data_IF_095318199195
#
_entry.id   IF_095318199195
#
_cell.length_a   1.000
_cell.length_b   1.000
_cell.length_c   1.000
_cell.angle_alpha   90.00
_cell.angle_beta   90.00
_cell.angle_gamma   90.00
#
_symmetry.space_group_name_H-M   'P 1'
#
loop_
_entity.id
_entity.type
_entity.pdbx_description
1 polymer ?
#
# COMPACT_ATOMS: atom_id res chain seq x y z
N UNK A 1 -25.12 -24.91 -3.96
CA UNK A 1 -25.31 -24.88 -5.39
C UNK A 1 -25.28 -23.48 -5.61
N UNK A 2 -25.83 -22.35 -4.94
CA UNK A 2 -25.23 -20.95 -5.32
C UNK A 2 -24.17 -20.51 -4.65
N UNK A 3 -23.56 -21.35 -3.47
CA UNK A 3 -22.61 -20.47 -2.92
C UNK A 3 -21.53 -21.35 -3.91
N UNK A 4 -21.57 -22.27 -4.34
CA UNK A 4 -20.46 -22.79 -5.30
C UNK A 4 -20.24 -22.46 -6.22
N UNK A 5 -21.06 -22.03 -6.78
CA UNK A 5 -21.11 -21.08 -8.40
C UNK A 5 -20.42 -20.20 -8.11
N UNK A 6 -20.74 -18.88 -7.12
CA UNK A 6 -19.92 -18.13 -6.81
C UNK A 6 -18.48 -18.12 -6.84
N UNK A 7 -18.31 -19.44 -5.51
CA UNK A 7 -17.01 -19.34 -5.59
C UNK A 7 -16.56 -20.37 -6.25
N UNK A 8 -16.78 -20.58 -7.70
CA UNK A 8 -16.27 -20.66 -8.87
C UNK A 8 -15.76 -19.61 -9.44
N UNK A 9 -16.38 -18.24 -9.71
CA UNK A 9 -16.78 -17.39 -10.56
C UNK A 9 -15.62 -16.38 -9.47
N UNK A 10 -15.14 -16.35 -8.11
CA UNK A 10 -14.23 -15.86 -7.53
C UNK A 10 -12.59 -16.13 -7.96
N UNK A 11 -13.09 -18.09 -7.73
CA UNK A 11 -11.64 -18.43 -8.37
C UNK A 11 -11.01 -18.23 -9.53
N UNK A 12 -12.32 -18.13 -10.52
CA UNK A 12 -11.94 -17.95 -11.86
C UNK A 12 -11.31 -16.48 -11.77
N UNK A 13 -12.00 -15.38 -11.36
CA UNK A 13 -11.13 -13.69 -10.95
C UNK A 13 -10.21 -14.10 -10.36
N UNK A 14 -10.09 -14.36 -9.20
CA UNK A 14 -8.51 -14.42 -8.77
C UNK A 14 -7.01 -15.23 -9.62
N UNK A 15 -7.42 -16.52 -10.27
CA UNK A 15 -6.64 -16.57 -11.04
C UNK A 15 -6.09 -15.90 -12.25
N UNK A 16 -7.51 -14.74 -13.02
CA UNK A 16 -7.08 -14.06 -14.01
C UNK A 16 -6.40 -12.87 -13.51
N UNK A 17 -6.56 -11.96 -12.06
CA UNK A 17 -5.71 -11.00 -11.76
C UNK A 17 -4.26 -12.05 -11.22
N UNK A 18 -4.57 -13.33 -10.74
CA UNK A 18 -2.86 -13.54 -10.15
C UNK A 18 -1.90 -13.95 -11.51
N UNK A 19 -2.85 -14.45 -12.98
CA UNK A 19 -2.14 -14.43 -13.96
C UNK A 19 -1.25 -13.29 -14.36
N UNK A 20 -2.21 -12.42 -14.52
CA UNK A 20 -1.90 -11.09 -14.84
C UNK A 20 -0.74 -11.02 -13.62
N UNK A 21 -0.86 -10.39 -12.89
CA UNK A 21 0.28 -10.11 -11.93
C UNK A 21 1.77 -10.59 -12.46
N UNK A 22 1.26 -12.14 -12.22
CA UNK A 22 2.91 -12.93 -12.55
C UNK A 22 3.31 -12.36 -14.32
N UNK A 23 2.71 -11.93 -14.76
CA UNK A 23 3.41 -11.97 -16.34
C UNK A 23 3.94 -10.16 -15.99
N UNK A 24 3.39 -9.36 -15.53
CA UNK A 24 3.80 -8.16 -14.69
C UNK A 24 5.32 -8.34 -13.89
N UNK A 25 5.52 -9.08 -12.85
CA UNK A 25 6.64 -9.61 -12.16
C UNK A 25 7.55 -10.00 -13.33
N UNK A 26 6.97 -11.09 -14.10
CA UNK A 26 8.49 -11.55 -14.68
C UNK A 26 8.96 -10.43 -15.78
N UNK A 27 8.32 -9.69 -16.01
CA UNK A 27 8.64 -8.13 -17.12
C UNK A 27 9.29 -7.27 -16.11
N UNK A 28 8.91 -7.52 -15.12
CA UNK A 28 9.88 -6.08 -14.45
C UNK A 28 10.87 -6.79 -13.87
N UNK A 29 11.08 -8.10 -13.20
CA UNK A 29 12.45 -8.80 -13.30
C UNK A 29 13.43 -8.95 -14.05
N UNK A 30 13.18 -8.97 -15.16
CA UNK A 30 14.04 -8.73 -16.53
C UNK A 30 14.05 -7.40 -16.52
N UNK A 31 13.28 -6.46 -16.45
CA UNK A 31 13.97 -5.03 -16.44
C UNK A 31 14.95 -4.44 -15.52
N UNK A 32 14.37 -4.67 -14.60
CA UNK A 32 15.63 -4.82 -13.13
C UNK A 32 17.04 -5.53 -13.69
N UNK A 33 17.14 -6.76 -13.88
CA UNK A 33 18.15 -7.00 -14.44
C UNK A 33 18.93 -6.67 -15.31
N UNK A 34 18.14 -6.08 -16.16
CA UNK A 34 18.91 -4.62 -17.48
C UNK A 34 19.37 -3.37 -16.91
N UNK A 35 18.68 -2.87 -15.60
CA UNK A 35 18.74 -1.94 -15.11
C UNK A 35 20.39 -1.75 -13.80
N UNK A 36 20.29 -3.50 -13.42
CA UNK A 36 21.50 -3.76 -12.27
C UNK A 36 22.74 -3.66 -12.96
N UNK A 37 22.83 -4.30 -14.45
CA UNK A 37 23.76 -4.33 -15.25
C UNK A 37 24.34 -3.27 -15.65
N UNK A 38 23.23 -1.95 -16.21
CA UNK A 38 23.89 -0.80 -16.58
C UNK A 38 24.37 -0.17 -14.97
N UNK A 39 24.16 0.00 -13.67
CA UNK A 39 24.62 0.83 -13.27
C UNK A 39 26.30 0.13 -12.65
N UNK A 40 26.63 -1.43 -12.74
CA UNK A 40 27.35 -2.04 -12.35
C UNK A 40 28.56 -1.64 -13.60
N UNK A 41 27.90 -1.06 -15.24
CA UNK A 41 28.52 -0.68 -16.01
C UNK A 41 29.22 0.70 -15.67
N UNK A 42 28.36 1.33 -15.51
CA UNK A 42 28.50 2.89 -15.38
C UNK A 42 29.59 2.95 -13.93
N UNK A 43 29.12 2.16 -13.29
CA UNK A 43 30.59 1.94 -11.89
C UNK A 43 31.79 1.84 -12.26
N UNK A 44 31.69 0.84 -13.04
CA UNK A 44 32.86 0.70 -13.65
C UNK A 44 33.42 1.53 -14.57
N UNK A 45 33.01 1.93 -15.71
CA UNK A 45 33.42 3.41 -16.60
C UNK A 45 34.02 4.32 -15.71
N UNK A 46 33.18 4.75 -15.05
CA UNK A 46 33.26 6.05 -13.84
C UNK A 46 34.85 5.51 -13.13
N UNK A 47 35.38 4.35 -12.66
CA UNK A 47 36.42 3.87 -12.24
C UNK A 47 37.44 4.19 -13.02
N UNK A 48 37.40 3.52 -14.71
CA UNK A 48 38.30 3.71 -15.42
C UNK A 48 38.46 5.03 -16.36
N UNK A 49 37.76 5.98 -16.14
CA UNK A 49 37.60 6.90 -17.19
C UNK A 49 38.29 8.28 -15.94
N UNK A 50 37.18 8.57 -14.66
CA UNK A 50 37.58 9.31 -13.86
C UNK A 50 39.26 9.12 -13.16
N UNK A 51 40.44 9.87 -13.76
CA UNK A 51 41.26 9.93 -13.06
C UNK A 51 41.06 11.35 -11.85
N UNK A 52 41.24 10.82 -10.61
CA UNK A 52 41.05 11.32 -9.58
C UNK A 52 42.56 12.35 -9.00
N UNK A 53 43.42 12.59 -10.90
CA UNK A 53 44.51 13.94 -10.72
C UNK A 53 44.30 14.76 -11.66
N UNK A 54 43.72 15.66 -11.14
CA UNK A 54 43.82 16.80 -11.46
C UNK A 54 43.27 17.98 -12.50
N UNK A 55 42.59 18.98 -12.04
CA UNK A 55 41.98 19.99 -12.84
C UNK A 55 39.99 20.12 -12.56
N UNK A 56 39.74 21.29 -12.74
CA UNK A 56 38.29 21.40 -12.72
C UNK A 56 37.29 21.18 -13.88
N UNK A 57 38.00 20.55 -14.83
CA UNK A 57 37.03 19.53 -15.64
C UNK A 57 36.69 18.15 -15.56
N UNK A 58 37.62 17.55 -14.42
CA UNK A 58 37.99 16.46 -14.48
C UNK A 58 36.68 16.25 -12.86
N UNK A 59 36.54 17.34 -11.78
CA UNK A 59 35.68 17.19 -10.97
C UNK A 59 34.45 17.33 -11.50
N UNK A 60 33.79 17.82 -12.52
CA UNK A 60 32.89 18.53 -13.68
C UNK A 60 32.48 17.13 -14.07
N UNK A 61 33.33 16.71 -14.68
CA UNK A 61 33.06 15.06 -15.58
C UNK A 61 32.52 13.78 -14.41
N UNK A 62 33.63 14.16 -13.01
CA UNK A 62 33.11 13.24 -11.87
C UNK A 62 31.77 13.57 -11.63
N UNK A 63 31.17 14.73 -11.26
CA UNK A 63 30.05 15.18 -10.57
C UNK A 63 28.85 14.37 -11.63
N UNK A 64 28.82 14.68 -12.96
CA UNK A 64 27.88 14.73 -13.87
C UNK A 64 27.96 12.97 -14.19
N UNK A 65 28.83 11.99 -13.89
CA UNK A 65 29.18 10.56 -13.51
C UNK A 65 28.68 10.51 -12.63
N UNK A 66 28.67 10.55 -11.39
CA UNK A 66 28.07 10.40 -9.89
C UNK A 66 26.24 10.78 -10.11
N UNK A 67 26.25 12.01 -10.81
CA UNK A 67 24.67 12.18 -10.89
C UNK A 67 24.14 11.00 -11.52
N UNK A 68 24.62 10.73 -12.74
CA UNK A 68 24.08 9.74 -13.37
C UNK A 68 23.90 8.34 -12.62
N UNK A 69 24.93 7.90 -12.29
CA UNK A 69 24.97 6.56 -11.35
C UNK A 69 23.95 6.86 -10.35
N UNK A 70 23.82 7.66 -9.87
CA UNK A 70 22.48 8.13 -8.71
C UNK A 70 21.11 7.89 -9.44
N UNK A 71 20.95 8.83 -10.02
CA UNK A 71 20.10 8.51 -11.32
C UNK A 71 19.34 6.93 -11.35
N UNK A 72 20.51 6.14 -11.79
CA UNK A 72 20.16 5.10 -12.15
C UNK A 72 20.05 4.14 -11.03
N UNK A 73 20.74 4.02 -9.80
CA UNK A 73 20.59 3.41 -8.74
C UNK A 73 19.40 3.52 -8.28
N UNK A 74 18.38 4.99 -7.78
CA UNK A 74 17.13 5.30 -8.10
C UNK A 74 16.78 4.55 -8.82
N UNK A 75 16.26 4.10 -9.54
CA UNK A 75 15.53 3.27 -11.09
C UNK A 75 15.79 1.59 -10.31
N UNK A 76 16.84 1.39 -10.26
CA UNK A 76 16.96 0.17 -9.59
C UNK A 76 16.13 0.30 -8.67
N UNK A 77 16.07 0.45 -7.33
CA UNK A 77 15.94 0.58 -6.38
C UNK A 77 13.96 0.89 -6.15
N UNK A 78 13.43 1.08 -7.39
CA UNK A 78 12.41 1.80 -7.68
C UNK A 78 11.52 0.09 -8.19
N UNK A 79 12.49 0.03 -9.72
CA UNK A 79 12.26 -1.14 -9.95
C UNK A 79 12.16 -2.80 -8.69
N UNK A 80 12.74 -2.64 -8.02
CA UNK A 80 12.87 -3.39 -6.73
C UNK A 80 11.81 -3.53 -6.00
N UNK A 81 11.28 -2.37 -5.52
CA UNK A 81 9.83 -1.81 -4.65
C UNK A 81 8.83 -2.34 -5.47
N UNK A 82 9.01 -2.25 -7.03
CA UNK A 82 7.44 -2.86 -7.62
C UNK A 82 7.46 -4.69 -7.76
N UNK A 83 8.52 -4.68 -8.05
CA UNK A 83 9.03 -6.24 -7.89
C UNK A 83 8.22 -6.84 -6.22
N UNK A 84 8.64 -6.53 -5.18
CA UNK A 84 8.36 -6.81 -3.94
C UNK A 84 7.04 -6.59 -4.24
N UNK A 85 6.10 -5.20 -4.29
CA UNK A 85 4.57 -4.94 -4.61
C UNK A 85 3.66 -6.41 -5.39
N UNK A 86 4.58 -6.68 -6.17
CA UNK A 86 3.72 -7.62 -7.14
C UNK A 86 3.88 -8.89 -6.72
N UNK A 87 4.75 -9.29 -5.91
CA UNK A 87 5.46 -10.64 -4.96
C UNK A 87 4.03 -10.96 -3.99
N UNK A 88 4.11 -9.98 -3.59
CA UNK A 88 2.76 -9.30 -2.26
C UNK A 88 1.55 -9.64 -2.77
N UNK A 89 1.38 -8.98 -4.01
CA UNK A 89 0.58 -8.97 -4.81
C UNK A 89 -0.11 -10.78 -4.79
N UNK A 90 0.73 -11.38 -5.27
CA UNK A 90 0.56 -12.81 -5.63
C UNK A 90 0.27 -13.24 -5.12
N UNK A 91 0.35 -13.47 -3.17
CA UNK A 91 0.23 -13.79 -2.16
C UNK A 91 -1.27 -13.74 -1.71
N UNK A 92 -1.76 -11.93 -1.69
CA UNK A 92 -3.09 -12.19 -1.45
C UNK A 92 -3.59 -10.67 -2.18
N UNK A 93 -3.53 -10.98 -3.34
CA UNK A 93 -3.96 -9.73 -4.39
C UNK A 93 -4.99 -8.74 -3.79
N UNK A 94 -6.02 -8.98 -3.96
CA UNK A 94 -7.28 -8.04 -3.00
C UNK A 94 -7.59 -9.45 -1.66
N UNK A 95 -8.54 -8.48 -0.61
CA UNK A 95 -9.20 -8.95 0.76
C UNK A 95 -10.58 -8.77 0.97
N UNK A 96 -11.01 -7.86 -0.23
CA UNK A 96 -12.46 -7.00 0.15
C UNK A 96 -12.87 -6.93 -1.93
N UNK A 97 -14.47 -6.90 -1.63
CA UNK A 97 -14.93 -6.30 -2.97
C UNK A 97 -16.21 -5.64 -2.80
N UNK A 98 -16.34 -4.69 -3.13
CA UNK A 98 -17.75 -3.25 -2.93
C UNK A 98 -18.27 -3.49 -5.02
N UNK A 99 -19.60 -3.89 -4.76
CA UNK A 99 -20.48 -4.03 -5.90
C UNK A 99 -21.19 -2.95 -5.46
N UNK A 100 -20.56 -1.98 -6.48
CA UNK A 100 -21.22 0.03 -6.20
C UNK A 100 -22.14 0.27 -8.12
N UNK A 101 -22.71 0.86 -7.90
CA UNK A 101 -23.59 1.23 -9.04
C UNK A 101 -23.65 3.08 -8.40
N UNK A 102 -23.38 3.73 -9.83
CA UNK A 102 -22.82 5.26 -9.04
C UNK A 102 -24.86 5.64 -10.21
N UNK A 103 -24.73 6.56 -9.66
CA UNK A 103 -26.52 6.96 -9.81
C UNK A 103 -26.55 7.74 -11.32
N UNK A 104 -27.30 7.55 -11.94
CA UNK A 104 -27.57 8.05 -13.89
C UNK A 104 -27.07 6.64 -14.26
N UNK A 105 -26.70 5.62 -13.97
CA UNK A 105 -26.15 4.53 -14.49
C UNK A 105 -26.65 3.21 -13.80
N UNK A 106 -28.08 3.13 -13.46
CA UNK A 106 -28.85 2.15 -12.45
C UNK A 106 -29.21 0.46 -13.53
N UNK A 107 -29.37 1.17 -14.89
CA UNK A 107 -29.78 0.21 -15.65
C UNK A 107 -28.27 -0.72 -16.35
N UNK A 108 -27.13 -0.33 -15.97
CA UNK A 108 -25.74 -1.07 -16.05
C UNK A 108 -25.37 -2.00 -14.79
N UNK A 109 -24.84 -3.07 -15.06
CA UNK A 109 -24.48 -3.83 -13.81
C UNK A 109 -23.97 -3.19 -12.71
N UNK A 110 -23.87 -3.81 -11.75
CA UNK A 110 -23.08 -2.91 -10.71
C UNK A 110 -21.19 -3.26 -11.24
N UNK A 111 -20.98 -2.47 -11.13
CA UNK A 111 -19.24 -2.12 -10.74
C UNK A 111 -18.57 -2.96 -9.90
N UNK A 112 -17.76 -4.39 -10.25
CA UNK A 112 -17.09 -4.93 -8.73
C UNK A 112 -15.61 -4.38 -8.74
N UNK A 113 -15.43 -3.82 -7.36
CA UNK A 113 -14.14 -3.16 -6.86
C UNK A 113 -13.58 -4.35 -5.85
N UNK A 114 -12.98 -4.50 -6.73
CA UNK A 114 -11.95 -5.69 -5.65
C UNK A 114 -10.76 -4.60 -5.04
N UNK A 115 -10.62 -5.00 -3.72
CA UNK A 115 -10.04 -3.85 -2.45
C UNK A 115 -8.49 -4.59 -2.26
N UNK A 116 -7.38 -3.69 -2.62
CA UNK A 116 -6.07 -4.60 -2.39
C UNK A 116 -5.32 -4.05 -1.26
N UNK A 117 -4.05 -4.16 -0.92
CA UNK A 117 -3.09 -3.31 -0.65
C UNK A 117 -2.18 -2.35 -1.71
N UNK A 118 -2.34 -2.99 -2.75
CA UNK A 118 -2.25 -2.44 -3.68
C UNK A 118 -2.89 -2.01 -5.02
N UNK A 119 -3.06 -1.12 -6.39
CA UNK A 119 -3.59 -0.88 -7.08
C UNK A 119 -2.70 -2.32 -8.44
N UNK A 120 -3.34 -2.82 -8.91
CA UNK A 120 -2.94 -4.20 -9.80
C UNK A 120 -3.95 -3.70 -10.92
N UNK A 121 -3.54 -2.92 -12.29
CA UNK A 121 -4.37 -1.89 -13.54
C UNK A 121 -2.94 -2.70 -14.76
N UNK A 122 -3.88 -2.92 -15.48
CA UNK A 122 -3.09 -3.28 -16.93
C UNK A 122 -3.01 -1.61 -17.54
N UNK A 123 -1.74 -1.11 -18.04
CA UNK A 123 -1.26 -0.20 -18.47
C UNK A 123 -2.39 0.08 -20.01
N UNK A 124 -2.02 -0.84 -20.89
CA UNK A 124 -2.32 -0.98 -22.56
C UNK A 124 -4.10 -0.77 -22.18
N UNK A 125 -5.04 -1.39 -21.46
CA UNK A 125 -6.51 -1.62 -21.22
C UNK A 125 -7.18 -0.74 -20.55
N UNK A 126 -6.26 0.13 -19.70
CA UNK A 126 -6.63 0.55 -18.01
C UNK A 126 -7.45 0.05 -17.19
N UNK A 127 -7.45 -1.28 -17.76
CA UNK A 127 -8.36 -2.15 -17.07
C UNK A 127 -7.96 -2.49 -15.57
N UNK A 128 -8.51 -1.81 -14.50
CA UNK A 128 -8.32 -1.87 -13.13
C UNK A 128 -8.43 -3.04 -12.66
N UNK A 129 -8.22 -4.03 -11.93
CA UNK A 129 -8.21 -5.10 -11.83
C UNK A 129 -8.42 -5.03 -9.65
N UNK A 130 -7.68 -4.33 -9.16
CA UNK A 130 -7.44 -4.33 -7.88
C UNK A 130 -7.24 -3.02 -7.44
N UNK A 131 -8.07 -2.10 -6.86
CA UNK A 131 -7.94 -1.15 -6.39
C UNK A 131 -7.05 -0.93 -4.94
N UNK A 132 -5.80 0.18 -4.92
CA UNK A 132 -5.73 0.11 -4.04
C UNK A 132 -6.82 0.78 -2.51
N UNK A 133 -6.40 -0.33 -1.30
CA UNK A 133 -7.34 0.11 -0.24
C UNK A 133 -7.06 2.13 0.26
N UNK A 134 -6.74 2.25 -0.23
CA UNK A 134 -6.42 4.43 0.37
C UNK A 134 -6.64 4.60 -0.71
N UNK A 135 -7.09 4.58 -2.20
CA UNK A 135 -7.83 5.14 -2.99
C UNK A 135 -9.32 5.56 -2.71
N UNK A 136 -9.69 6.90 -3.01
CA UNK A 136 -11.09 7.18 -2.60
C UNK A 136 -12.26 6.29 -2.53
N UNK A 137 -12.55 5.66 -3.75
CA UNK A 137 -13.68 4.64 -3.86
C UNK A 137 -13.42 3.74 -3.14
N UNK A 138 -12.41 3.34 -2.38
CA UNK A 138 -12.32 1.66 -1.60
C UNK A 138 -12.24 2.15 -0.29
N UNK A 139 -12.56 3.74 0.32
CA UNK A 139 -13.60 4.21 1.75
C UNK A 139 -14.97 3.79 1.64
N UNK A 140 -15.30 3.10 0.48
CA UNK A 140 -16.61 2.33 0.36
C UNK A 140 -17.05 1.78 1.27
N UNK A 141 -16.27 0.42 1.25
CA UNK A 141 -15.63 -0.85 1.97
C UNK A 141 -15.75 -0.69 3.55
N UNK A 142 -15.40 0.72 4.04
CA UNK A 142 -14.58 1.39 5.13
C UNK A 142 -16.09 1.99 5.99
N UNK A 143 -16.67 3.11 5.01
CA UNK A 143 -17.53 3.86 6.03
C UNK A 143 -19.13 2.93 5.92
N UNK A 144 -19.63 2.11 4.74
CA UNK A 144 -20.28 2.07 4.77
C UNK A 144 -20.82 0.47 4.23
N UNK A 145 -22.03 0.46 5.12
CA UNK A 145 -22.64 -0.87 4.69
C UNK A 145 -23.45 -0.93 3.29
N UNK A 146 -24.30 -2.02 3.08
CA UNK A 146 -25.57 -1.92 1.66
C UNK A 146 -26.32 -1.13 1.70
N UNK A 147 -26.49 -0.31 0.65
CA UNK A 147 -27.43 0.84 0.82
C UNK A 147 -26.67 2.33 -0.30
N UNK A 148 -27.56 3.03 0.04
CA UNK A 148 -27.05 4.67 -0.36
C UNK A 148 -25.80 4.67 0.10
N UNK A 149 -24.68 5.61 -0.79
CA UNK A 149 -23.58 5.67 -0.62
C UNK A 149 -23.07 7.35 -1.60
N UNK A 150 -22.02 7.80 -0.65
CA UNK A 150 -21.01 8.98 -1.70
C UNK A 150 -19.70 8.73 -1.07
N UNK A 151 -18.99 9.18 -2.20
CA UNK A 151 -17.42 9.33 -1.86
C UNK A 151 -16.71 10.30 -2.64
N UNK A 152 -15.62 11.06 -2.18
CA UNK A 152 -15.29 12.30 -2.69
C UNK A 152 -14.18 11.88 -3.37
N UNK A 153 -14.34 11.92 -4.91
CA UNK A 153 -13.23 11.56 -5.84
C UNK A 153 -12.39 12.63 -6.22
N UNK A 154 -11.57 13.20 -7.12
CA UNK A 154 -10.82 14.24 -7.38
C UNK A 154 -11.39 15.04 -8.30
N UNK A 155 -12.77 14.75 -9.21
CA UNK A 155 -13.81 15.24 -9.85
C UNK A 155 -14.76 15.80 -9.18
N UNK A 156 -15.03 15.43 -7.88
CA UNK A 156 -16.05 15.64 -7.11
C UNK A 156 -16.86 14.79 -6.69
N UNK A 157 -18.04 14.95 -5.69
CA UNK A 157 -18.42 14.23 -4.61
C UNK A 157 -19.44 13.16 -5.93
N UNK A 158 -18.97 11.60 -5.73
CA UNK A 158 -19.53 10.48 -6.68
C UNK A 158 -20.99 10.22 -5.49
N UNK A 159 -21.78 9.90 -6.09
CA UNK A 159 -23.07 9.30 -5.71
C UNK A 159 -23.25 8.01 -5.97
N UNK A 160 -23.97 7.03 -5.24
CA UNK A 160 -24.65 6.01 -5.71
C UNK A 160 -25.28 4.96 -5.07
N UNK A 161 -25.15 3.78 -5.19
CA UNK A 161 -25.36 2.41 -4.26
C UNK A 161 -25.22 1.46 -4.20
N UNK A 162 -23.87 0.44 -2.62
CA UNK A 162 -23.36 -0.48 -2.55
C UNK A 162 -24.37 -1.63 -2.63
N UNK A 163 -24.53 -2.68 -3.53
CA UNK A 163 -25.87 -3.49 -3.30
C UNK A 163 -24.79 -4.73 -3.02
N UNK A 164 -23.35 -5.05 -2.73
CA UNK A 164 -22.92 -6.23 -2.50
C UNK A 164 -21.23 -5.87 -1.66
N UNK A 165 -21.18 -6.41 -0.15
CA UNK A 165 -19.92 -5.91 0.39
C UNK A 165 -19.35 -7.44 0.61
N UNK A 166 -18.08 -7.85 0.24
CA UNK A 166 -17.70 -9.15 0.65
C UNK A 166 -16.19 -9.63 0.94
N UNK A 167 -16.13 -9.99 1.84
CA UNK A 167 -14.30 -10.10 2.24
C UNK A 167 -14.29 -11.90 1.63
N UNK A 168 -12.53 -11.76 1.68
CA UNK A 168 -11.71 -12.72 1.48
C UNK A 168 -11.10 -13.31 1.89
N UNK A 169 -10.99 -14.27 2.15
CA UNK A 169 -9.44 -14.89 2.70
C UNK A 169 -8.59 -15.26 2.21
N UNK A 170 -7.78 -15.12 1.16
CA UNK A 170 -7.23 -15.37 0.04
C UNK A 170 -5.31 -15.86 1.02
N UNK A 171 -4.81 -16.79 0.68
CA UNK A 171 -2.72 -17.13 0.69
C UNK A 171 -2.60 -17.28 -0.38
N UNK A 172 -1.09 -17.27 -0.19
CA UNK A 172 -0.43 -17.70 -1.21
C UNK A 172 -1.40 -18.10 -3.09
N UNK A 173 -2.06 -16.83 -2.57
CA UNK A 173 -2.62 -17.13 -4.62
C UNK A 173 -4.05 -18.18 -4.33
N UNK A 174 -4.41 -18.32 -3.13
CA UNK A 174 -5.36 -19.59 -3.15
C UNK A 174 -6.81 -18.75 -2.31
N UNK A 175 -7.46 -19.08 -2.88
CA UNK A 175 -9.24 -18.54 -2.17
C UNK A 175 -9.63 -19.85 -1.27
N UNK A 176 -9.18 -19.61 0.06
CA UNK A 176 -9.85 -20.46 1.26
C UNK A 176 -11.24 -20.40 1.45
N UNK A 177 -12.14 -19.28 1.65
CA UNK A 177 -13.23 -18.59 1.47
C UNK A 177 -13.60 -17.25 1.05
N UNK A 178 -15.08 -16.61 1.48
CA UNK A 178 -15.38 -15.35 1.10
C UNK A 178 -16.86 -15.56 2.42
N UNK A 179 -17.09 -14.21 2.54
CA UNK A 179 -18.33 -14.28 3.13
C UNK A 179 -18.80 -12.89 2.91
N UNK A 180 -20.32 -12.69 2.68
CA UNK A 180 -20.88 -11.11 2.59
C UNK A 180 -21.37 -10.89 3.61
N UNK A 181 -21.16 -9.34 4.06
CA UNK A 181 -21.10 -8.74 5.27
C UNK A 181 -22.39 -8.39 6.01
N UNK A 182 -23.35 -8.50 5.07
CA UNK A 182 -25.32 -8.67 4.96
C UNK A 182 -25.40 -9.75 5.37
N UNK A 183 -25.03 -10.76 5.38
CA UNK A 183 -25.54 -12.02 5.89
C UNK A 183 -25.53 -12.39 7.15
N UNK A 184 -26.61 -12.12 8.70
CA UNK A 184 -26.33 -12.73 9.84
C UNK A 184 -25.81 -13.89 9.59
N UNK A 185 -25.13 -14.68 8.70
CA UNK A 185 -24.48 -15.77 9.10
C UNK A 185 -23.63 -16.23 10.36
N UNK A 186 -24.27 -16.38 11.02
CA UNK A 186 -24.27 -17.21 12.08
C UNK A 186 -24.16 -18.73 11.88
N UNK A 187 -23.62 -19.30 10.73
CA UNK A 187 -23.14 -20.55 10.50
C UNK A 187 -21.91 -20.64 11.18
N UNK A 188 -22.33 -22.00 12.11
CA UNK A 188 -21.16 -22.23 12.64
C UNK A 188 -19.94 -22.55 12.30
N UNK A 189 -19.87 -23.19 10.81
CA UNK A 189 -18.93 -23.94 10.01
C UNK A 189 -17.76 -22.47 9.80
N UNK A 190 -18.29 -21.10 9.86
CA UNK A 190 -17.75 -20.35 9.84
C UNK A 190 -16.92 -19.85 10.77
N UNK A 191 -17.81 -19.91 11.94
CA UNK A 191 -17.04 -19.43 13.22
C UNK A 191 -16.09 -20.95 13.10
N UNK A 192 -16.48 -21.53 13.23
CA UNK A 192 -15.16 -23.02 13.05
C UNK A 192 -14.09 -23.09 12.31
N UNK A 193 -14.46 -22.04 11.01
CA UNK A 193 -12.80 -22.12 9.94
C UNK A 193 -12.19 -20.71 10.55
N UNK A 194 -13.03 -19.76 10.80
CA UNK A 194 -12.45 -18.52 11.47
C UNK A 194 -11.94 -18.66 13.06
N UNK A 195 -11.94 -20.27 13.51
CA UNK A 195 -11.22 -20.35 14.97
C UNK A 195 -10.20 -21.26 14.59
N UNK A 196 -9.93 -21.86 13.51
CA UNK A 196 -9.19 -22.92 13.38
C UNK A 196 -7.73 -22.25 12.56
N UNK A 197 -8.14 -21.15 12.30
CA UNK A 197 -7.43 -20.08 11.14
C UNK A 197 -7.04 -18.83 11.85
N UNK A 198 -7.12 -18.89 13.16
CA UNK A 198 -6.52 -18.00 14.20
C UNK A 198 -4.76 -17.96 14.27
N UNK A 199 -4.28 -18.94 13.87
CA UNK A 199 -2.43 -19.20 13.35
C UNK A 199 -2.06 -17.62 12.77
N UNK A 200 -1.61 -16.27 14.15
CA UNK A 200 -0.82 -15.59 14.37
C UNK A 200 0.10 -15.06 13.30
N UNK A 201 -0.49 -15.14 12.05
CA UNK A 201 0.10 -13.76 11.36
C UNK A 201 -1.07 -12.32 11.41
N UNK A 202 -0.92 -11.46 11.78
CA UNK A 202 -1.99 -10.36 11.66
C UNK A 202 -2.61 -10.19 10.61
N UNK A 203 -4.19 -10.78 11.02
CA UNK A 203 -4.63 -10.02 9.54
C UNK A 203 -4.37 -8.63 9.72
N UNK A 204 -3.79 -8.77 7.74
CA UNK A 204 -3.63 -7.18 7.63
C UNK A 204 -4.81 -6.37 8.26
N UNK A 205 -3.99 -5.23 9.44
CA UNK A 205 -5.06 -4.40 10.06
C UNK A 205 -6.00 -3.21 9.17
N UNK A 206 -5.44 -3.58 7.77
CA UNK A 206 -6.37 -3.17 6.24
C UNK A 206 -7.52 -3.52 6.59
N UNK A 207 -7.47 -4.87 6.66
CA UNK A 207 -8.94 -5.65 6.44
C UNK A 207 -10.01 -5.23 7.14
N UNK A 208 -9.46 -5.09 8.60
CA UNK A 208 -10.45 -4.24 9.97
C UNK A 208 -10.51 -3.18 10.50
N UNK A 209 -9.97 -2.32 9.63
CA UNK A 209 -10.21 -0.77 9.94
C UNK A 209 -11.80 -0.77 10.13
N UNK A 210 -12.01 -0.28 11.29
CA UNK A 210 -13.41 -0.04 11.44
C UNK A 210 -14.01 1.76 10.69
N UNK A 211 -15.05 2.63 10.32
CA UNK A 211 -15.87 3.47 10.13
C UNK A 211 -15.07 4.69 10.88
N UNK A 212 -14.69 4.42 12.06
CA UNK A 212 -14.20 5.46 12.95
C UNK A 212 -12.78 5.90 12.42
N UNK A 213 -11.70 4.73 12.54
CA UNK A 213 -10.34 4.62 12.32
C UNK A 213 -10.46 5.46 10.91
N UNK A 214 -10.87 5.01 9.79
CA UNK A 214 -10.60 4.93 8.74
C UNK A 214 -11.05 6.75 8.07
N UNK A 215 -12.06 7.90 9.05
CA UNK A 215 -12.43 9.08 9.08
C UNK A 215 -11.30 9.58 9.73
N UNK A 216 -10.42 8.61 10.55
CA UNK A 216 -9.33 9.31 11.01
C UNK A 216 -7.92 9.58 10.30
N UNK A 217 -7.74 8.02 9.59
CA UNK A 217 -6.70 8.28 8.77
C UNK A 217 -7.05 8.76 7.10
N UNK A 218 -8.17 8.83 6.96
CA UNK A 218 -7.98 9.73 5.35
C UNK A 218 -8.54 11.49 5.93
N UNK A 219 -8.31 11.68 6.98
CA UNK A 219 -8.51 13.32 7.42
C UNK A 219 -7.15 13.81 7.05
N UNK A 220 -7.74 14.69 6.17
CA UNK A 220 -6.62 15.42 4.97
C UNK A 220 -6.88 17.26 5.41
N UNK A 221 -7.91 17.26 6.04
CA UNK A 221 -8.36 18.76 6.63
C UNK A 221 -7.37 19.32 7.67
N UNK A 222 -7.16 18.74 8.88
CA UNK A 222 -6.90 19.55 10.19
C UNK A 222 -4.83 19.16 10.45
N UNK A 223 -4.31 20.07 10.55
CA UNK A 223 -2.87 19.71 10.67
C UNK A 223 -2.70 19.01 11.91
N UNK A 224 -3.24 19.30 12.82
CA UNK A 224 -2.81 18.78 13.87
C UNK A 224 -4.03 17.46 14.23
N UNK A 225 -4.28 16.41 14.66
CA UNK A 225 -5.22 15.42 14.89
C UNK A 225 -4.26 15.00 16.55
N UNK A 226 -5.19 14.45 17.16
CA UNK A 226 -5.15 14.21 18.56
C UNK A 226 -6.60 12.68 18.75
N UNK A 227 -5.49 11.54 19.12
CA UNK A 227 -6.14 10.40 19.05
C UNK A 227 -5.65 9.67 20.27
N UNK A 228 -7.07 9.62 20.88
CA UNK A 228 -7.45 9.27 22.27
C UNK A 228 -8.17 8.05 22.40
N UNK A 229 -8.23 6.62 23.00
CA UNK A 229 -9.02 5.57 23.57
C UNK A 229 -8.43 4.70 24.15
N UNK A 230 -8.44 4.23 25.06
CA UNK A 230 -8.21 2.67 26.02
C UNK A 230 -6.58 2.19 24.91
N UNK A 231 -6.98 1.36 26.23
CA UNK A 231 -5.20 0.19 25.74
C UNK A 231 -6.31 -0.28 24.88
N UNK A 232 -5.22 -0.73 23.23
CA UNK A 232 -5.80 -1.79 22.43
C UNK A 232 -6.75 -1.57 21.37
N UNK A 233 -6.95 -0.22 21.62
CA UNK A 233 -8.38 0.90 20.63
C UNK A 233 -7.40 0.83 19.18
N UNK A 234 -6.33 0.23 19.04
CA UNK A 234 -5.66 0.48 17.44
C UNK A 234 -4.83 1.63 17.24
N UNK A 235 -4.33 2.61 18.30
CA UNK A 235 -4.26 4.17 17.78
C UNK A 235 -3.01 4.11 17.44
N UNK A 236 -2.18 3.45 17.91
CA UNK A 236 -1.16 3.19 17.00
C UNK A 236 -1.31 2.66 15.53
N UNK A 237 -1.85 1.80 15.11
CA UNK A 237 -2.05 1.29 13.86
C UNK A 237 -2.50 2.27 13.11
N UNK A 238 -3.74 3.32 13.82
CA UNK A 238 -3.97 4.39 13.06
C UNK A 238 -3.35 5.20 12.71
N UNK A 239 -2.49 5.60 13.60
CA UNK A 239 -1.68 6.35 13.19
C UNK A 239 -0.50 6.06 11.94
N UNK A 240 -0.19 4.53 12.11
CA UNK A 240 0.61 4.24 10.87
C UNK A 240 -0.24 4.28 9.82
N UNK A 241 -1.67 3.62 9.55
CA UNK A 241 -1.95 3.56 8.67
C UNK A 241 -2.66 4.96 7.88
N UNK A 242 -2.65 6.26 8.66
CA UNK A 242 -2.72 7.37 8.55
C UNK A 242 -1.39 8.09 7.76
N UNK A 243 -0.18 7.62 8.00
CA UNK A 243 0.98 7.87 7.25
C UNK A 243 0.96 7.00 6.04
N UNK A 244 0.72 5.91 6.23
CA UNK A 244 1.00 5.54 4.70
C UNK A 244 -0.34 6.05 4.07
N UNK A 245 -1.45 6.24 4.21
CA UNK A 245 -2.18 7.28 3.33
C UNK A 245 -2.09 8.41 2.92
N UNK A 246 -1.18 9.32 3.73
CA UNK A 246 -0.65 10.71 3.79
C UNK A 246 0.62 10.31 2.46
N UNK A 247 1.21 9.60 2.75
CA UNK A 247 2.59 9.03 1.52
C UNK A 247 1.38 9.38 0.32
N UNK A 248 0.91 8.23 0.31
CA UNK A 248 0.18 7.91 -0.77
C UNK A 248 -0.55 9.18 -1.46
N UNK A 249 -1.35 9.65 -0.96
CA UNK A 249 -1.91 11.05 -1.43
C UNK A 249 -0.88 12.08 -1.83
N UNK A 250 0.32 12.24 -0.71
CA UNK A 250 1.46 13.04 -0.94
C UNK A 250 2.48 13.04 -1.64
N UNK A 251 1.87 12.00 -2.63
CA UNK A 251 3.13 11.60 -3.85
C UNK A 251 2.88 13.01 -4.78
N UNK A 252 1.95 13.62 -4.91
CA UNK A 252 1.84 14.91 -5.87
C UNK A 252 2.80 16.12 -5.12
N UNK A 253 2.76 16.51 -3.69
CA UNK A 253 3.03 17.22 -2.75
C UNK A 253 4.40 16.95 -2.08
N UNK A 254 5.43 16.38 -2.49
CA UNK A 254 6.53 15.48 -2.01
C UNK A 254 6.81 15.26 -0.83
N UNK A 255 5.48 14.71 -0.24
CA UNK A 255 5.69 14.17 0.86
C UNK A 255 6.02 12.49 0.83
N UNK A 256 7.43 12.18 1.09
CA UNK A 256 8.42 11.31 1.08
C UNK A 256 8.60 10.46 2.47
N UNK A 257 8.93 9.09 2.30
CA UNK A 257 9.47 8.80 3.70
C UNK A 257 10.77 9.76 4.43
N UNK A 258 11.47 10.20 3.76
CA UNK A 258 12.90 11.10 4.27
C UNK A 258 12.01 12.37 4.89
N UNK A 259 10.93 12.97 4.71
CA UNK A 259 10.61 13.88 5.51
C UNK A 259 9.78 13.98 6.16
N UNK A 260 9.66 12.83 6.43
CA UNK A 260 8.20 12.40 7.97
C UNK A 260 9.22 11.89 9.05
N UNK A 261 8.63 12.03 9.91
CA UNK A 261 9.37 11.76 11.25
C UNK A 261 8.53 10.93 12.38
N UNK A 262 9.35 9.94 13.01
CA UNK A 262 7.87 9.29 14.23
C UNK A 262 8.66 9.40 15.69
N UNK A 263 8.38 10.17 16.63
CA UNK A 263 8.46 10.35 17.66
C UNK A 263 8.44 8.90 18.32
N UNK A 264 9.38 8.42 19.05
CA UNK A 264 8.86 6.97 19.90
C UNK A 264 8.90 7.51 21.10
N UNK A 265 8.46 6.42 22.00
CA UNK A 265 8.69 6.48 23.36
C UNK A 265 9.96 5.69 23.70
N UNK A 266 10.52 4.79 23.13
CA UNK A 266 11.72 4.23 23.16
C UNK A 266 11.81 3.11 21.78
N UNK A 267 13.29 2.70 21.73
CA UNK A 267 13.91 2.11 20.11
C UNK A 267 13.02 0.63 20.35
N UNK A 268 12.93 0.31 20.99
CA UNK A 268 11.86 -1.34 20.93
C UNK A 268 10.14 -0.88 20.24
N UNK A 269 9.96 0.59 20.51
CA UNK A 269 8.43 0.61 19.73
C UNK A 269 9.41 1.18 17.94
N UNK A 270 9.87 1.56 18.28
CA UNK A 270 10.34 1.95 17.06
C UNK A 270 10.97 0.90 16.20
N UNK A 271 11.14 0.12 16.28
CA UNK A 271 11.66 -1.63 15.88
C UNK A 271 10.19 -2.02 15.23
N UNK A 272 9.37 -1.59 16.16
CA UNK A 272 8.22 -2.57 15.82
C UNK A 272 7.62 -1.70 14.61
N UNK A 273 7.92 -0.50 15.00
CA UNK A 273 7.17 0.49 13.77
C UNK A 273 8.14 0.10 12.49
N UNK A 274 9.04 -0.33 11.95
CA UNK A 274 9.67 -0.40 10.67
C UNK A 274 9.19 -1.19 10.14
N UNK A 275 8.73 -2.60 11.09
CA UNK A 275 8.03 -3.79 10.85
C UNK A 275 7.09 -3.40 10.08
N UNK A 276 5.73 -2.64 10.39
CA UNK A 276 4.51 -2.10 9.95
C UNK A 276 4.35 -1.79 8.87
N UNK A 277 4.79 -1.09 8.80
CA UNK A 277 5.07 -0.16 7.59
C UNK A 277 4.92 -0.77 6.12
N UNK A 278 6.26 -1.78 5.94
CA UNK A 278 6.18 -2.32 4.82
C UNK A 278 5.28 -3.32 4.57
N UNK A 279 4.72 -3.65 5.72
CA UNK A 279 3.80 -4.72 5.46
C UNK A 279 2.52 -3.88 4.76
N UNK A 280 2.52 -2.50 4.68
CA UNK A 280 1.44 -1.51 4.25
C UNK A 280 1.72 -1.07 3.20
N UNK A 281 2.84 -1.63 2.34
CA UNK A 281 3.52 -1.38 0.88
C UNK A 281 4.05 -0.21 1.46
N UNK A 282 4.56 0.77 2.20
CA UNK A 282 5.35 1.44 2.47
C UNK A 282 6.49 1.60 2.63
N UNK A 283 7.76 2.51 2.34
CA UNK A 283 8.96 2.46 3.02
C UNK A 283 9.03 3.23 4.13
N UNK A 284 10.31 2.52 4.81
CA UNK A 284 10.56 2.55 6.18
C UNK A 284 10.94 4.16 6.54
N UNK A 285 10.29 4.55 7.49
CA UNK A 285 9.98 5.64 8.07
C UNK A 285 11.09 5.76 9.23
N UNK A 286 11.66 7.42 9.61
CA UNK A 286 12.69 7.38 10.71
C UNK A 286 11.90 7.57 12.02
N UNK A 287 12.50 6.59 12.80
CA UNK A 287 12.12 6.37 14.22
C UNK A 287 13.09 7.25 14.88
N UNK A 288 12.81 7.61 15.84
CA UNK A 288 13.59 8.27 16.84
C UNK A 288 12.92 8.58 17.92
N UNK A 289 13.53 8.71 18.98
CA UNK A 289 13.24 9.16 20.50
C UNK A 289 13.56 10.16 20.71
N UNK A 290 12.27 11.10 21.90
CA UNK A 290 12.56 12.15 21.96
C UNK A 290 14.47 12.99 22.28
N UNK A 291 14.38 12.14 23.39
CA UNK A 291 16.12 12.09 23.65
C UNK A 291 17.08 12.76 22.30
N UNK A 292 17.02 11.56 21.19
CA UNK A 292 17.77 11.54 20.32
C UNK A 292 17.54 12.73 19.34
N UNK A 293 16.11 13.09 19.48
CA UNK A 293 15.95 14.30 18.62
C UNK A 293 16.19 15.20 19.32
N UNK A 294 15.86 15.69 20.71
CA UNK A 294 16.80 16.83 21.40
C UNK A 294 18.26 16.65 21.32
N UNK A 295 18.95 16.07 20.82
CA UNK A 295 20.18 15.53 20.88
C UNK A 295 20.89 16.62 19.54
N UNK A 296 19.91 15.91 18.75
CA UNK A 296 20.59 16.06 16.94
C UNK A 296 20.26 17.59 17.49
N UNK A 297 18.92 18.38 17.27
CA UNK A 297 18.94 19.82 17.80
C UNK A 297 19.75 20.59 17.84
N UNK A 298 19.86 20.01 19.51
CA UNK A 298 21.55 21.00 20.30
C UNK A 298 22.48 21.02 19.21
N UNK A 299 22.79 19.37 19.15
CA UNK A 299 24.45 19.50 19.02
C UNK A 299 24.75 20.17 17.09
N UNK A 300 23.38 20.86 16.33
CA UNK A 300 23.67 21.41 15.09
C UNK A 300 23.97 22.95 15.69
N UNK A 301 23.21 23.41 16.81
CA UNK A 301 23.40 24.74 17.26
C UNK A 301 24.26 25.10 17.78
N UNK A 302 24.89 23.92 18.87
CA UNK A 302 26.32 24.47 19.48
C UNK A 302 27.73 24.34 18.55
N UNK A 303 27.37 24.32 17.50
CA UNK A 303 29.04 24.13 16.75
C UNK A 303 28.98 25.87 16.17
N UNK A 304 29.13 26.39 17.33
CA UNK A 304 29.91 28.15 17.08
C UNK A 304 31.60 27.78 17.09
#
# INVERSE_FOLDING_TARGET
>A
MEYEKEFALEQQYLKKTCDFVRENLTREEEACADEKDQVIAARREMWETVSFRGGFDNAVEAHQALESIQAQSARYDAAHKRIDHLRQALETPYFARVDFTENGYESDPAEKIYIGLSTVQDEDSYETFVYDWRTPIASLFYRYETGPVEYLAPSGTIRGKVSLKRQYDIKDGTLNYFFDSDVNVIDNMLREALSHNASQKMKSIVETIQRQQDMIIRDTLNDLVFVQGVAGSGKTSVALHRVAFLMYEGVAQRLYANNIVIISPNNLFGSYIANVLPELGEENIASLTFETLFSNVCSNDLRI
#
